data_IF_901578801917
#
_entry.id   IF_901578801917
#
_cell.length_a   1.000
_cell.length_b   1.000
_cell.length_c   1.000
_cell.angle_alpha   90.00
_cell.angle_beta   90.00
_cell.angle_gamma   90.00
#
_symmetry.space_group_name_H-M   'P 1'
#
loop_
_entity.id
_entity.type
_entity.pdbx_description
1 polymer ?
#
# COMPACT_ATOMS: atom_id res chain seq x y z
N UNK A 1 23.14 -10.35 -6.93
CA UNK A 1 22.35 -9.19 -7.21
C UNK A 1 22.20 -8.36 -8.63
N UNK A 2 21.74 -7.19 -9.26
CA UNK A 2 22.55 -6.44 -10.22
C UNK A 2 23.48 -6.49 -9.80
N UNK A 3 24.60 -5.76 -8.81
CA UNK A 3 25.62 -5.51 -8.78
C UNK A 3 26.42 -5.86 -8.79
N UNK A 4 26.34 -7.51 -8.58
CA UNK A 4 27.31 -8.93 -9.28
C UNK A 4 27.38 -8.73 -10.50
N UNK A 5 26.25 -9.29 -11.15
CA UNK A 5 26.17 -9.51 -12.20
C UNK A 5 26.96 -8.59 -12.93
N UNK A 6 26.96 -7.48 -12.71
CA UNK A 6 27.14 -6.61 -13.48
C UNK A 6 28.93 -6.29 -13.00
N UNK A 7 29.35 -6.52 -12.26
CA UNK A 7 31.17 -6.53 -11.95
C UNK A 7 31.34 -7.87 -12.59
N UNK A 8 30.91 -8.88 -12.81
CA UNK A 8 30.90 -10.28 -13.44
C UNK A 8 30.67 -10.50 -14.96
N UNK A 9 30.05 -9.03 -15.13
CA UNK A 9 29.75 -8.95 -16.96
C UNK A 9 28.54 -10.25 -17.39
N UNK A 10 28.36 -10.13 -16.45
CA UNK A 10 26.64 -11.26 -16.67
C UNK A 10 26.05 -10.21 -17.38
N UNK A 11 24.58 -10.70 -17.92
CA UNK A 11 24.00 -10.25 -18.30
C UNK A 11 22.60 -10.28 -16.81
N UNK A 12 22.10 -8.87 -17.11
CA UNK A 12 21.12 -8.52 -16.21
C UNK A 12 19.98 -7.75 -16.49
N UNK A 13 18.77 -7.69 -16.10
CA UNK A 13 18.48 -6.57 -16.14
C UNK A 13 18.22 -5.71 -15.21
N UNK A 14 17.67 -4.38 -16.05
CA UNK A 14 18.23 -3.32 -15.15
C UNK A 14 17.14 -2.93 -13.76
N UNK A 15 18.03 -2.20 -13.25
CA UNK A 15 17.19 -2.03 -11.62
C UNK A 15 15.64 -1.58 -12.10
N UNK A 16 14.88 -1.64 -11.64
CA UNK A 16 13.49 -0.98 -11.08
C UNK A 16 13.43 -0.31 -10.22
N UNK A 17 13.16 0.50 -10.15
CA UNK A 17 13.00 1.89 -8.77
C UNK A 17 11.87 2.71 -8.64
N UNK A 18 10.49 2.35 -9.63
CA UNK A 18 9.08 2.26 -9.14
C UNK A 18 8.78 2.05 -8.35
N UNK A 19 9.42 0.10 -7.83
CA UNK A 19 8.92 -0.28 -6.69
C UNK A 19 9.86 -0.51 -5.23
N UNK A 20 10.66 0.38 -5.25
CA UNK A 20 11.63 0.54 -3.95
C UNK A 20 11.09 1.32 -2.65
N UNK A 21 10.65 0.15 -1.72
CA UNK A 21 10.19 -0.10 -0.12
C UNK A 21 10.82 0.95 0.62
N UNK A 22 10.19 1.65 1.11
CA UNK A 22 10.61 2.33 2.14
C UNK A 22 9.83 2.35 3.16
N UNK A 23 10.65 2.09 4.88
CA UNK A 23 10.11 1.82 5.50
C UNK A 23 10.91 2.26 7.01
N UNK A 24 10.51 3.13 8.17
CA UNK A 24 10.61 3.75 8.88
C UNK A 24 10.10 2.83 10.18
N UNK A 25 11.01 2.43 11.03
CA UNK A 25 10.70 1.90 12.39
C UNK A 25 10.17 2.29 13.82
N UNK A 26 9.62 3.36 13.57
CA UNK A 26 8.90 4.10 14.45
C UNK A 26 7.63 3.67 15.19
N UNK A 27 7.14 3.90 16.55
CA UNK A 27 6.14 3.32 17.07
C UNK A 27 4.91 4.00 17.34
N UNK A 28 3.84 3.99 16.19
CA UNK A 28 3.94 3.23 14.93
C UNK A 28 4.67 2.71 14.31
N UNK A 29 5.21 1.82 13.14
CA UNK A 29 6.02 1.77 12.26
C UNK A 29 5.09 2.66 10.38
N UNK A 30 6.22 2.67 9.84
CA UNK A 30 5.47 3.46 8.88
C UNK A 30 5.83 3.08 7.23
N UNK A 31 5.37 2.10 6.57
CA UNK A 31 5.77 1.85 5.37
C UNK A 31 5.82 2.37 3.96
N UNK A 32 6.24 2.47 2.94
CA UNK A 32 5.77 3.09 1.37
C UNK A 32 5.80 1.97 0.32
N UNK A 33 5.41 2.12 -0.65
CA UNK A 33 5.87 1.62 -1.76
C UNK A 33 5.81 2.18 -3.32
N UNK A 34 6.37 2.81 -4.49
CA UNK A 34 5.92 3.47 -5.44
C UNK A 34 5.86 5.11 -5.34
N UNK A 35 4.75 5.41 -6.01
CA UNK A 35 3.78 6.75 -6.03
C UNK A 35 3.50 7.18 -4.92
N UNK A 36 3.05 8.55 -4.55
CA UNK A 36 2.42 9.19 -3.57
C UNK A 36 1.11 9.60 -3.94
N UNK A 37 -0.14 9.33 -3.70
CA UNK A 37 -0.93 10.41 -4.28
C UNK A 37 -0.93 12.04 -4.84
N UNK A 38 -0.22 12.68 -3.97
CA UNK A 38 0.15 13.82 -4.73
C UNK A 38 1.16 13.63 -5.47
N UNK A 39 2.21 12.92 -5.81
CA UNK A 39 2.89 12.67 -7.03
C UNK A 39 1.63 12.00 -8.11
N UNK A 40 1.25 11.30 -8.05
CA UNK A 40 0.17 10.48 -8.97
C UNK A 40 -0.88 11.73 -9.57
N UNK A 41 -1.45 12.81 -8.55
CA UNK A 41 -2.05 13.95 -9.16
C UNK A 41 -1.23 15.10 -9.95
N UNK A 42 0.41 15.52 -9.90
CA UNK A 42 1.13 16.09 -9.76
C UNK A 42 1.72 15.85 -11.72
N UNK A 43 1.88 14.46 -11.91
CA UNK A 43 1.54 13.23 -13.21
C UNK A 43 0.36 13.77 -13.93
N UNK A 44 -0.65 14.20 -13.79
CA UNK A 44 -1.57 14.21 -14.04
C UNK A 44 -2.35 12.81 -14.48
N UNK A 45 -1.59 11.74 -13.38
CA UNK A 45 -2.93 10.32 -13.54
C UNK A 45 -3.69 10.25 -13.01
N UNK A 46 -4.77 9.63 -13.73
CA UNK A 46 -6.52 9.49 -13.59
C UNK A 46 -6.35 7.96 -12.17
N UNK A 47 -5.85 8.40 -10.94
CA UNK A 47 -5.94 7.21 -9.98
C UNK A 47 -7.41 7.51 -8.86
N UNK A 48 -7.46 5.77 -8.65
CA UNK A 48 -7.90 5.59 -7.34
C UNK A 48 -7.73 5.38 -5.77
N UNK A 49 -8.13 5.58 -5.28
CA UNK A 49 -7.47 5.56 -3.84
C UNK A 49 -8.14 4.93 -3.20
N UNK A 50 -7.64 3.71 -1.98
CA UNK A 50 -8.53 3.06 -1.34
C UNK A 50 -7.41 3.10 0.43
N UNK A 51 -8.57 3.63 1.52
CA UNK A 51 -8.19 3.74 2.32
C UNK A 51 -8.96 2.80 3.51
N UNK A 52 -8.22 1.93 4.78
CA UNK A 52 -8.37 1.73 5.74
C UNK A 52 -7.90 2.05 6.82
N UNK A 53 -8.58 2.66 7.58
CA UNK A 53 -7.73 2.77 8.68
C UNK A 53 -7.22 1.51 10.02
N UNK A 54 -6.31 1.07 10.56
CA UNK A 54 -5.76 -0.47 11.14
C UNK A 54 -6.56 -0.35 11.92
N UNK A 55 -7.33 0.56 13.18
CA UNK A 55 -8.18 0.36 13.98
C UNK A 55 -9.61 -0.39 13.25
N UNK A 56 -10.05 -0.19 12.91
CA UNK A 56 -11.01 -0.45 11.67
C UNK A 56 -11.04 -1.87 11.11
N UNK A 57 -10.02 -2.49 10.97
CA UNK A 57 -9.48 -3.82 10.56
C UNK A 57 -9.96 -5.10 11.92
N UNK A 58 -9.98 -5.99 10.83
CA UNK A 58 -10.46 -6.85 12.48
C UNK A 58 -9.52 -7.75 13.03
N UNK A 59 -7.97 -7.51 12.66
CA UNK A 59 -6.64 -7.49 13.37
C UNK A 59 -6.12 -6.27 14.05
N UNK A 60 -6.49 -5.32 13.25
CA UNK A 60 -6.67 -4.10 14.40
C UNK A 60 -7.12 -3.91 15.63
N UNK A 61 -8.78 -4.08 15.54
CA UNK A 61 -9.55 -4.26 16.20
C UNK A 61 -9.36 -5.50 17.57
N UNK A 62 -8.62 -6.45 17.27
CA UNK A 62 -8.38 -7.76 18.30
C UNK A 62 -7.11 -7.21 19.42
N UNK A 63 -6.00 -6.57 18.29
CA UNK A 63 -4.54 -6.05 19.18
C UNK A 63 -5.11 -4.45 19.12
N UNK A 64 -6.42 -3.69 19.83
CA UNK A 64 -6.31 -2.89 20.61
C UNK A 64 -5.67 -1.50 19.17
N UNK A 65 -5.29 -1.74 18.40
CA UNK A 65 -4.78 -0.62 17.80
C UNK A 65 -5.74 0.34 17.42
N UNK A 66 -4.73 1.73 18.04
CA UNK A 66 -5.29 3.10 17.97
C UNK A 66 -5.02 3.66 17.15
N UNK A 67 -4.30 3.49 16.17
CA UNK A 67 -3.38 4.17 14.75
C UNK A 67 -3.56 4.06 14.10
N UNK A 68 -3.03 4.32 12.80
CA UNK A 68 -2.87 3.38 11.71
C UNK A 68 -3.86 3.60 10.40
N UNK A 69 -2.95 3.26 9.35
CA UNK A 69 -3.93 3.07 8.21
C UNK A 69 -3.55 2.14 7.03
N UNK A 70 -3.83 1.92 6.23
CA UNK A 70 -3.28 0.72 4.85
C UNK A 70 -4.21 1.81 4.06
N UNK A 71 -3.04 2.22 2.84
CA UNK A 71 -3.86 3.05 1.70
C UNK A 71 -2.97 2.16 0.40
N UNK A 72 -3.82 1.67 -0.77
CA UNK A 72 -3.32 1.79 -1.95
C UNK A 72 -3.32 2.79 -3.05
N UNK A 73 -2.99 2.93 -3.59
CA UNK A 73 -3.23 3.82 -5.38
C UNK A 73 -3.10 2.99 -6.35
N UNK A 74 -4.02 2.97 -7.56
CA UNK A 74 -4.23 2.27 -8.72
C UNK A 74 -4.73 3.18 -9.90
N UNK A 75 -3.90 2.88 -10.75
CA UNK A 75 -4.70 3.35 -11.84
C UNK A 75 -6.26 3.60 -12.33
N UNK A 76 -6.96 4.25 -12.73
CA UNK A 76 -8.47 4.10 -12.38
C UNK A 76 -9.07 3.14 -13.84
N UNK A 77 -7.51 3.37 -14.56
CA UNK A 77 -8.33 2.85 -16.06
C UNK A 77 -8.11 1.04 -16.11
N UNK A 78 -6.78 0.79 -15.93
CA UNK A 78 -5.94 -0.60 -15.54
C UNK A 78 -6.48 -0.66 -14.81
N UNK A 79 -6.42 -0.35 -13.35
CA UNK A 79 -6.96 -0.94 -12.35
C UNK A 79 -5.24 -1.33 -11.43
N UNK A 80 -4.09 -1.10 -11.87
CA UNK A 80 -2.65 -1.67 -11.90
C UNK A 80 -2.22 -0.82 -10.78
N UNK A 81 -1.80 -1.34 -9.71
CA UNK A 81 -1.31 -0.45 -8.05
C UNK A 81 0.06 0.19 -8.85
N UNK A 82 -0.44 1.73 -8.52
CA UNK A 82 1.22 2.13 -8.70
C UNK A 82 1.70 2.97 -6.93
N UNK A 83 1.21 2.57 -6.30
CA UNK A 83 1.73 2.98 -4.63
C UNK A 83 0.50 2.57 -3.53
N UNK A 84 1.47 2.18 -2.95
CA UNK A 84 0.53 2.11 -1.42
C UNK A 84 1.55 2.94 0.00
N UNK A 85 0.84 2.45 1.12
CA UNK A 85 1.52 3.07 2.35
C UNK A 85 0.67 2.04 3.36
N UNK A 86 1.60 2.05 4.37
CA UNK A 86 0.86 1.60 5.82
C UNK A 86 1.36 2.31 6.74
N UNK A 87 0.56 2.59 7.68
CA UNK A 87 0.93 2.76 8.97
C UNK A 87 0.34 1.99 10.30
N UNK A 88 1.03 1.48 11.29
CA UNK A 88 0.24 0.87 12.61
C UNK A 88 1.49 -0.31 12.92
N UNK A 89 1.17 -1.32 13.36
CA UNK A 89 1.42 -2.27 13.73
C UNK A 89 2.04 -2.65 12.83
N UNK A 90 3.37 -3.59 12.15
CA UNK A 90 3.28 -4.64 11.32
C UNK A 90 3.51 -3.74 10.07
N UNK A 91 3.23 -2.47 9.98
CA UNK A 91 3.81 -2.01 8.55
C UNK A 91 4.43 -2.29 7.96
N UNK A 92 5.83 -2.43 8.50
CA UNK A 92 7.34 -2.94 7.32
C UNK A 92 6.94 -4.35 7.21
N UNK A 93 5.94 -5.65 7.63
CA UNK A 93 5.84 -6.82 7.07
C UNK A 93 4.49 -6.38 5.96
N UNK A 94 3.41 -5.85 6.10
CA UNK A 94 2.69 -5.58 5.16
C UNK A 94 2.82 -4.53 3.61
N UNK A 95 4.16 -3.69 4.21
CA UNK A 95 4.58 -3.32 2.93
C UNK A 95 5.27 -4.73 2.04
N UNK A 96 5.80 -6.00 2.21
CA UNK A 96 6.62 -7.12 1.66
C UNK A 96 5.22 -7.07 0.65
N UNK A 97 3.81 -7.35 0.59
CA UNK A 97 2.76 -7.87 -0.32
C UNK A 97 2.47 -6.58 -1.10
N UNK A 98 2.69 -5.54 -0.50
CA UNK A 98 2.44 -4.14 -1.17
C UNK A 98 3.23 -3.81 -2.27
N UNK A 99 5.00 -4.00 -1.77
CA UNK A 99 6.06 -4.13 -2.70
C UNK A 99 5.77 -5.20 -4.01
N UNK A 100 5.55 -6.40 -3.62
CA UNK A 100 5.41 -7.62 -4.50
C UNK A 100 4.16 -6.68 -5.76
N UNK A 101 3.20 -6.35 -4.86
CA UNK A 101 2.17 -6.11 -5.76
C UNK A 101 2.50 -4.96 -7.05
N UNK A 102 3.20 -3.55 -6.44
CA UNK A 102 3.87 -2.64 -6.96
C UNK A 102 4.48 -3.00 -8.17
N UNK A 103 5.27 -3.81 -7.45
CA UNK A 103 6.19 -4.51 -8.70
C UNK A 103 6.07 -5.35 -9.94
N UNK A 104 5.44 -6.25 -9.47
CA UNK A 104 4.57 -7.20 -10.76
C UNK A 104 3.61 -6.17 -11.35
N UNK A 105 3.12 -5.01 -10.79
CA UNK A 105 1.92 -4.68 -11.92
C UNK A 105 0.61 -4.97 -11.18
N UNK A 106 0.59 -5.78 -10.35
CA UNK A 106 -0.48 -6.41 -10.05
C UNK A 106 -1.72 -5.36 -9.91
N UNK A 107 -3.41 -5.96 -9.78
CA UNK A 107 -4.38 -5.06 -10.62
C UNK A 107 -4.70 -5.20 -9.04
N UNK A 108 -5.95 -4.20 -8.99
CA UNK A 108 -6.49 -4.28 -7.04
C UNK A 108 -7.58 -6.08 -7.04
N UNK A 109 -7.80 -5.77 -8.71
CA UNK A 109 -8.75 -7.46 -8.32
C UNK A 109 -7.98 -8.40 -8.22
N UNK A 110 -7.08 -8.64 -8.44
CA UNK A 110 -6.28 -9.54 -8.32
C UNK A 110 -5.45 -9.38 -6.29
N UNK A 111 -5.51 -8.70 -5.75
CA UNK A 111 -5.25 -8.61 -4.32
C UNK A 111 -6.90 -8.69 -3.66
N UNK A 112 -7.67 -8.10 -4.59
CA UNK A 112 -9.00 -8.47 -3.81
C UNK A 112 -9.48 -9.89 -3.73
N UNK A 113 -9.43 -10.28 -5.16
CA UNK A 113 -9.96 -11.82 -5.07
C UNK A 113 -8.80 -12.60 -4.44
N UNK A 114 -7.85 -12.25 -3.56
CA UNK A 114 -7.06 -12.98 -2.90
C UNK A 114 -7.59 -13.55 -1.62
N UNK A 115 -7.13 -15.13 -1.17
CA UNK A 115 -7.66 -15.42 0.20
C UNK A 115 -6.30 -15.30 1.21
N UNK A 116 -6.97 -14.31 2.07
CA UNK A 116 -5.80 -13.84 3.25
C UNK A 116 -5.99 -14.80 4.44
N UNK A 117 -5.04 -14.69 5.18
CA UNK A 117 -5.56 -15.75 6.33
C UNK A 117 -5.57 -14.29 7.23
N UNK A 118 -6.65 -15.04 8.10
CA UNK A 118 -7.66 -14.12 8.80
C UNK A 118 -7.66 -14.90 10.36
N UNK A 119 -7.69 -13.93 11.26
CA UNK A 119 -7.13 -12.23 11.14
C UNK A 119 -6.23 -11.98 11.02
N UNK A 120 -5.59 -11.15 9.70
CA UNK A 120 -3.70 -10.52 10.29
C UNK A 120 -4.22 -9.09 9.69
N UNK A 121 -3.25 -8.85 9.94
CA UNK A 121 -2.51 -6.65 9.70
C UNK A 121 -2.67 -7.01 8.11
N UNK A 122 -2.22 -7.43 7.34
CA UNK A 122 -1.96 -7.65 6.01
C UNK A 122 -3.37 -7.84 4.99
N UNK A 123 -4.18 -8.58 5.92
CA UNK A 123 -5.74 -8.64 5.31
C UNK A 123 -6.15 -7.39 5.57
N UNK A 124 -6.28 -6.63 6.03
CA UNK A 124 -6.59 -4.86 5.90
C UNK A 124 -6.54 -4.73 4.94
N UNK A 125 -5.39 -4.94 3.87
CA UNK A 125 -5.17 -4.40 2.29
C UNK A 125 -6.39 -4.95 1.63
N UNK A 126 -6.69 -6.12 2.07
CA UNK A 126 -7.71 -7.08 0.91
C UNK A 126 -9.13 -6.14 1.62
N UNK A 127 -9.39 -5.85 3.12
CA UNK A 127 -10.49 -5.00 3.37
C UNK A 127 -10.40 -3.54 3.18
N UNK A 128 -9.49 -2.63 2.85
CA UNK A 128 -9.46 -1.48 2.00
C UNK A 128 -9.86 -1.51 0.33
N UNK A 129 -9.75 -2.91 -0.09
CA UNK A 129 -9.68 -2.56 -1.55
C UNK A 129 -11.44 -3.22 -1.54
N UNK A 130 -11.86 -3.86 -0.69
CA UNK A 130 -13.04 -4.06 -0.43
C UNK A 130 -13.94 -3.47 -0.36
N UNK A 131 -13.92 -2.87 0.73
CA UNK A 131 -14.40 -1.20 0.88
C UNK A 131 -14.72 -0.06 -0.30
N UNK A 132 -13.75 -0.03 -0.58
CA UNK A 132 -13.50 0.35 -2.23
C UNK A 132 -14.37 -0.07 -2.97
N UNK A 133 -14.81 -1.17 -3.46
CA UNK A 133 -15.51 -1.71 -4.79
C UNK A 133 -16.74 -1.98 -4.21
N UNK A 134 -16.94 -1.69 -2.91
CA UNK A 134 -18.51 -1.39 -2.60
C UNK A 134 -19.14 0.00 -2.37
N UNK A 135 -18.32 0.36 -2.99
CA UNK A 135 -18.08 2.46 -2.43
C UNK A 135 -18.76 2.68 -1.22
N UNK A 136 -18.40 1.93 -0.11
CA UNK A 136 -18.13 2.63 1.12
C UNK A 136 -16.79 3.06 0.77
N UNK A 137 -16.59 4.15 0.64
CA UNK A 137 -15.53 5.22 1.14
C UNK A 137 -15.32 5.10 2.84
N UNK A 138 -14.34 4.58 2.99
CA UNK A 138 -14.10 4.02 4.32
C UNK A 138 -13.99 6.03 4.78
N UNK A 139 -14.69 6.23 5.36
CA UNK A 139 -14.89 7.46 5.65
C UNK A 139 -13.79 7.72 6.12
N UNK A 140 -13.58 9.16 5.59
CA UNK A 140 -12.94 10.16 6.44
C UNK A 140 -13.22 10.15 7.35
N UNK A 141 -12.56 9.86 8.45
CA UNK A 141 -13.54 10.14 9.66
C UNK A 141 -13.25 12.04 9.94
N UNK A 142 -14.18 12.72 10.27
CA UNK A 142 -13.64 14.03 9.77
C UNK A 142 -12.83 14.71 10.71
N UNK A 143 -12.17 13.89 11.87
CA UNK A 143 -10.90 14.51 12.55
C UNK A 143 -9.71 14.37 11.00
N UNK A 144 -9.68 13.49 10.00
CA UNK A 144 -8.42 13.51 8.98
C UNK A 144 -8.93 14.46 7.63
N UNK A 145 -9.76 15.76 7.64
CA UNK A 145 -10.14 16.18 6.81
C UNK A 145 -9.28 17.32 7.22
N UNK A 146 -8.25 17.25 7.67
CA UNK A 146 -7.33 18.52 8.13
C UNK A 146 -6.22 17.94 7.92
N UNK A 147 -5.74 16.54 8.14
CA UNK A 147 -4.50 15.74 7.76
C UNK A 147 -3.98 16.10 6.01
N UNK A 148 -2.92 17.38 5.87
CA UNK A 148 -2.28 17.17 4.79
C UNK A 148 -1.38 16.06 4.36
N UNK A 149 -0.95 15.23 3.29
CA UNK A 149 0.08 14.11 3.24
C UNK A 149 1.26 15.25 3.72
N UNK A 150 1.57 14.21 4.85
CA UNK A 150 3.24 14.56 4.53
C UNK A 150 4.01 14.58 3.69
N UNK A 151 4.76 15.92 3.18
CA UNK A 151 5.01 15.82 2.19
C UNK A 151 6.50 14.77 1.81
#
# INVERSE_FOLDING_TARGET
GIIAAYILKKEHAPARYDAVPRAVFTDPEVGSVGITEAQAREQGLDVEVAVKRTPYTFRGWLDMSMTGAIKVIADRKSGVLLGASASGPRASEILGLLTFAVHTRAKLDDLRSMIYAFPTFYGGVGEAIGAYALGVQTVLDPEFEGLQPIS
#
